data_IF_269191545795
#
_entry.id   IF_269191545795
#
_cell.length_a   1.000
_cell.length_b   1.000
_cell.length_c   1.000
_cell.angle_alpha   90.00
_cell.angle_beta   90.00
_cell.angle_gamma   90.00
#
_symmetry.space_group_name_H-M   'P 1'
#
loop_
_entity.id
_entity.type
_entity.pdbx_description
1 polymer ?
#
# COMPACT_ATOMS: atom_id res chain seq x y z
N UNK A 1 -52.61 -10.36 18.25
CA UNK A 1 -51.39 -9.39 16.95
C UNK A 1 -50.62 -8.86 17.15
N UNK A 2 -49.67 -9.62 16.64
CA UNK A 2 -48.49 -9.22 16.49
C UNK A 2 -48.25 -8.46 15.37
N UNK A 3 -48.05 -7.14 15.10
CA UNK A 3 -47.62 -5.92 14.30
C UNK A 3 -46.37 -5.50 14.13
N UNK A 4 -45.62 -5.76 13.11
CA UNK A 4 -43.79 -5.55 13.31
C UNK A 4 -43.92 -4.33 13.62
N UNK A 5 -42.45 -4.01 14.16
CA UNK A 5 -41.55 -2.92 14.06
C UNK A 5 -40.03 -3.42 13.17
N UNK A 6 -40.62 -2.73 11.69
CA UNK A 6 -39.25 -2.98 11.33
C UNK A 6 -38.70 -1.91 10.94
N UNK A 7 -37.57 -2.04 10.77
CA UNK A 7 -36.60 -1.16 10.08
C UNK A 7 -36.26 0.57 10.81
N UNK A 8 -35.01 0.63 12.03
CA UNK A 8 -34.29 1.59 11.17
C UNK A 8 -32.82 1.52 11.83
N UNK A 9 -32.47 0.73 11.20
CA UNK A 9 -31.27 -0.03 11.61
C UNK A 9 -30.08 1.15 10.24
N UNK A 10 -30.25 2.20 10.28
CA UNK A 10 -29.41 3.08 9.60
C UNK A 10 -28.33 2.95 10.87
N UNK A 11 -27.69 2.08 10.10
CA UNK A 11 -25.91 1.89 10.47
C UNK A 11 -25.87 3.43 10.39
N UNK A 12 -24.82 4.02 11.09
CA UNK A 12 -23.93 5.15 10.64
C UNK A 12 -22.94 5.10 9.91
N UNK A 13 -22.91 5.52 8.98
CA UNK A 13 -21.91 5.15 7.48
C UNK A 13 -20.88 6.05 8.82
N UNK A 14 -19.47 6.08 9.21
CA UNK A 14 -18.39 7.23 9.39
C UNK A 14 -18.26 8.09 8.25
N UNK A 15 -17.79 9.04 9.06
CA UNK A 15 -18.61 10.84 8.12
C UNK A 15 -16.90 10.78 7.04
N UNK A 16 -15.94 9.67 7.70
CA UNK A 16 -14.84 9.29 6.28
C UNK A 16 -15.23 8.14 5.19
N UNK A 17 -16.47 7.50 5.52
CA UNK A 17 -16.83 6.16 4.45
C UNK A 17 -17.58 7.48 3.59
N UNK A 18 -18.68 8.15 4.31
CA UNK A 18 -18.94 9.26 3.08
C UNK A 18 -18.47 10.23 2.49
N UNK A 19 -17.58 10.36 2.94
CA UNK A 19 -16.06 11.24 1.59
C UNK A 19 -16.11 10.57 0.73
N UNK A 20 -15.46 8.87 1.01
CA UNK A 20 -14.97 8.50 0.07
C UNK A 20 -15.94 8.03 -1.14
N UNK A 21 -17.07 7.57 -0.74
CA UNK A 21 -18.07 7.33 -1.47
C UNK A 21 -18.75 8.81 -2.32
N UNK A 22 -18.94 9.81 -1.53
CA UNK A 22 -19.04 11.32 -2.32
C UNK A 22 -17.53 11.32 -3.60
N UNK A 23 -16.22 10.61 -3.36
CA UNK A 23 -14.88 11.10 -4.46
C UNK A 23 -15.38 9.71 -5.43
N UNK A 24 -15.70 8.82 -4.75
CA UNK A 24 -15.92 7.32 -6.11
C UNK A 24 -17.48 6.94 -5.96
N UNK A 25 -18.28 7.77 -6.69
CA UNK A 25 -19.96 7.74 -6.60
C UNK A 25 -20.37 6.48 -7.19
N UNK A 26 -19.73 5.75 -8.63
CA UNK A 26 -19.82 4.86 -9.52
C UNK A 26 -19.54 3.95 -8.33
N UNK A 27 -18.02 3.26 -7.76
CA UNK A 27 -17.90 2.32 -7.47
C UNK A 27 -18.46 1.09 -6.96
N UNK A 28 -19.60 1.36 -6.21
CA UNK A 28 -20.65 0.80 -5.56
C UNK A 28 -21.49 -0.49 -7.10
N UNK A 29 -21.71 0.64 -8.19
CA UNK A 29 -22.09 0.21 -9.03
C UNK A 29 -21.13 -0.72 -9.76
N UNK A 30 -19.78 -0.51 -10.28
CA UNK A 30 -18.41 -1.48 -11.06
C UNK A 30 -18.04 -2.33 -10.25
N UNK A 31 -18.35 -2.59 -9.11
CA UNK A 31 -17.57 -3.59 -8.26
C UNK A 31 -18.60 -4.65 -8.72
N UNK A 32 -19.79 -4.85 -9.14
CA UNK A 32 -20.35 -6.41 -9.76
C UNK A 32 -19.46 -6.70 -10.68
N UNK A 33 -18.91 -5.82 -11.39
CA UNK A 33 -18.83 -5.90 -13.14
C UNK A 33 -16.73 -6.16 -13.12
N UNK A 34 -16.05 -5.86 -11.69
CA UNK A 34 -14.60 -6.13 -11.65
C UNK A 34 -14.67 -7.31 -11.64
N UNK A 35 -13.31 -7.69 -12.90
CA UNK A 35 -12.76 -9.03 -12.94
C UNK A 35 -11.98 -9.70 -12.06
N UNK A 36 -10.90 -10.46 -12.62
CA UNK A 36 -10.22 -10.96 -12.06
C UNK A 36 -9.05 -9.95 -11.53
N UNK A 37 -9.04 -9.94 -10.41
CA UNK A 37 -8.31 -9.12 -9.39
C UNK A 37 -7.06 -9.60 -9.61
N UNK A 38 -5.83 -8.91 -8.79
CA UNK A 38 -4.67 -9.01 -8.67
C UNK A 38 -4.05 -8.37 -6.96
N UNK A 39 -4.17 -8.36 -6.40
CA UNK A 39 -3.05 -7.58 -4.92
C UNK A 39 -2.04 -7.43 -5.12
N UNK A 40 -1.46 -6.69 -5.22
CA UNK A 40 0.26 -6.02 -4.81
C UNK A 40 0.35 -5.80 -3.42
N UNK A 41 1.58 -6.03 -2.78
CA UNK A 41 2.26 -5.20 -1.95
C UNK A 41 3.62 -4.98 -1.41
N UNK A 42 3.62 -3.92 -1.38
CA UNK A 42 5.23 -3.40 -1.26
C UNK A 42 4.99 -2.62 0.53
N UNK A 43 5.73 -3.73 1.40
CA UNK A 43 5.68 -2.83 2.57
C UNK A 43 7.07 -3.01 3.06
N UNK A 44 8.34 -1.74 3.49
CA UNK A 44 9.46 -1.55 4.30
C UNK A 44 9.42 -0.73 5.57
N UNK A 45 10.08 -1.51 6.24
CA UNK A 45 10.32 -0.79 7.92
C UNK A 45 12.08 -0.60 8.01
N UNK A 46 11.71 0.76 7.78
CA UNK A 46 12.94 1.37 8.63
C UNK A 46 12.67 2.11 9.74
N UNK A 47 14.29 1.62 10.46
CA UNK A 47 14.40 2.43 11.82
C UNK A 47 16.04 3.16 12.04
N UNK A 48 15.94 4.49 12.64
CA UNK A 48 16.71 5.09 12.67
C UNK A 48 18.33 4.46 13.79
N UNK A 49 19.06 4.19 13.02
CA UNK A 49 20.27 3.87 14.32
C UNK A 49 20.76 5.46 14.46
N UNK A 50 20.57 5.93 15.80
CA UNK A 50 21.83 7.17 16.29
C UNK A 50 21.39 8.19 14.84
N UNK A 51 20.91 8.54 14.73
CA UNK A 51 20.73 10.19 13.72
C UNK A 51 21.39 10.31 12.67
N UNK A 52 22.50 8.96 12.40
CA UNK A 52 23.29 8.63 11.42
C UNK A 52 23.30 7.79 10.21
N UNK A 53 22.18 6.97 10.33
CA UNK A 53 22.19 5.39 9.49
C UNK A 53 21.10 4.64 9.88
N UNK A 54 20.22 4.40 8.69
CA UNK A 54 19.17 4.14 8.37
C UNK A 54 19.19 2.66 8.74
N UNK A 55 18.79 1.84 9.66
CA UNK A 55 18.60 0.07 9.40
C UNK A 55 17.38 -0.36 8.87
N UNK A 56 17.24 -1.60 7.64
CA UNK A 56 15.96 -1.92 6.63
C UNK A 56 16.10 -3.06 7.96
N UNK A 57 14.63 -3.31 8.76
CA UNK A 57 14.10 -4.58 9.13
C UNK A 57 13.43 -5.05 8.39
N UNK A 58 14.63 -6.12 7.02
CA UNK A 58 13.99 -6.64 5.98
C UNK A 58 13.25 -8.21 6.52
N UNK A 59 13.05 -8.74 7.84
CA UNK A 59 12.26 -9.85 8.45
C UNK A 59 11.02 -9.35 8.38
N UNK A 60 11.11 -8.32 9.46
CA UNK A 60 10.05 -7.75 10.05
C UNK A 60 9.11 -7.18 8.71
N UNK A 61 9.85 -6.53 8.03
CA UNK A 61 9.45 -6.11 6.52
C UNK A 61 8.88 -7.04 5.56
N UNK A 62 9.24 -8.52 5.34
CA UNK A 62 8.52 -9.46 4.57
C UNK A 62 7.33 -9.97 5.41
N UNK A 63 7.57 -10.14 6.77
CA UNK A 63 6.34 -10.47 7.20
C UNK A 63 5.25 -10.05 7.45
N UNK A 64 5.03 -8.55 7.65
CA UNK A 64 4.41 -7.65 7.94
C UNK A 64 3.63 -7.83 6.36
N UNK A 65 4.65 -7.31 5.59
CA UNK A 65 3.94 -7.62 3.90
C UNK A 65 3.38 -8.88 3.60
N UNK A 66 3.51 -9.78 4.26
CA UNK A 66 2.79 -11.28 3.85
C UNK A 66 1.56 -10.73 4.92
N UNK A 67 1.48 -10.56 6.03
CA UNK A 67 0.23 -10.37 6.68
C UNK A 67 -0.57 -9.26 6.12
N UNK A 68 -0.48 -7.96 5.69
CA UNK A 68 -1.20 -7.21 4.81
C UNK A 68 -1.89 -8.00 3.70
N UNK A 69 -0.99 -8.49 3.04
CA UNK A 69 -1.61 -9.05 1.88
C UNK A 69 -2.61 -10.34 1.77
N UNK A 70 -2.68 -10.97 3.56
CA UNK A 70 -3.60 -12.01 3.51
C UNK A 70 -4.91 -11.71 4.43
N UNK A 71 -4.24 -10.43 5.13
CA UNK A 71 -5.20 -9.30 5.63
C UNK A 71 -6.84 -8.60 4.94
N UNK A 72 -5.76 -7.69 4.14
CA UNK A 72 -6.32 -7.26 2.87
C UNK A 72 -7.02 -8.02 1.66
N UNK A 73 -6.74 -9.43 1.29
CA UNK A 73 -6.87 -10.01 0.59
C UNK A 73 -8.87 -10.59 1.47
N UNK A 74 -8.65 -10.78 2.48
CA UNK A 74 -10.05 -11.48 3.49
C UNK A 74 -10.82 -9.82 3.72
N UNK A 75 -9.73 -8.78 3.42
CA UNK A 75 -10.78 -7.66 3.72
C UNK A 75 -11.50 -7.23 2.17
N UNK A 76 -11.23 -7.24 0.95
CA UNK A 76 -11.80 -7.45 -0.02
C UNK A 76 -12.92 -8.56 -0.07
N UNK A 77 -12.38 -9.02 -0.16
CA UNK A 77 -13.49 -10.76 -0.36
C UNK A 77 -14.67 -10.77 0.53
N UNK A 78 -14.45 -9.74 1.85
CA UNK A 78 -15.47 -9.40 3.24
C UNK A 78 -16.37 -8.49 2.41
N UNK A 79 -15.73 -7.52 1.49
CA UNK A 79 -16.33 -6.97 0.81
C UNK A 79 -16.96 -7.14 -0.69
N UNK A 80 -16.42 -8.45 -1.29
CA UNK A 80 -17.03 -9.07 -2.49
C UNK A 80 -16.03 -8.65 -3.59
N UNK A 81 -14.89 -8.62 -3.47
CA UNK A 81 -13.80 -8.21 -4.70
C UNK A 81 -12.75 -9.24 -4.07
N UNK A 82 -13.13 -10.18 -4.07
CA UNK A 82 -11.85 -11.17 -3.85
C UNK A 82 -11.01 -11.23 -4.68
N UNK A 83 -9.41 -11.12 -4.41
CA UNK A 83 -8.37 -10.78 -5.14
C UNK A 83 -8.09 -12.49 -5.27
N UNK A 84 -7.90 -12.92 -6.94
CA UNK A 84 -7.18 -14.12 -7.47
C UNK A 84 -6.06 -14.55 -6.78
N UNK A 85 -5.13 -13.82 -6.84
CA UNK A 85 -3.97 -13.52 -6.35
C UNK A 85 -3.37 -12.34 -5.65
N UNK A 86 -3.14 -12.90 -4.45
CA UNK A 86 -2.35 -11.98 -3.68
C UNK A 86 -0.52 -12.13 -3.25
N UNK A 87 0.61 -11.01 -3.47
CA UNK A 87 1.69 -11.03 -3.32
C UNK A 87 2.29 -10.15 -2.88
N UNK A 88 3.15 -9.98 -2.22
CA UNK A 88 4.43 -9.32 -1.82
C UNK A 88 5.12 -9.16 -3.19
N UNK A 89 5.25 -7.81 -3.97
CA UNK A 89 5.78 -7.50 -5.14
C UNK A 89 6.74 -7.06 -4.97
N UNK A 90 7.00 -6.27 -4.07
CA UNK A 90 8.32 -5.93 -3.37
C UNK A 90 8.76 -5.62 -1.97
N UNK A 91 9.61 -5.26 -1.52
CA UNK A 91 10.21 -4.62 -0.03
C UNK A 91 10.90 -3.77 -0.44
N UNK A 92 10.20 -2.57 -0.31
CA UNK A 92 10.88 -0.74 -0.41
C UNK A 92 11.60 -0.34 -1.96
N UNK A 93 10.67 -0.78 -2.64
CA UNK A 93 10.34 -0.33 -3.83
C UNK A 93 10.37 1.74 -3.72
N UNK A 94 9.29 2.29 -2.71
CA UNK A 94 9.23 3.33 -2.67
C UNK A 94 10.61 4.33 -2.08
N UNK A 95 11.43 3.49 -1.94
CA UNK A 95 12.98 3.92 -1.41
C UNK A 95 13.99 4.69 -2.41
N UNK A 96 14.55 5.51 -2.12
CA UNK A 96 15.64 6.01 -3.55
C UNK A 96 16.42 4.99 -3.31
N UNK A 97 16.76 4.94 -4.75
CA UNK A 97 17.96 3.76 -4.89
C UNK A 97 19.31 4.32 -4.89
N UNK A 98 19.47 5.70 -4.50
CA UNK A 98 20.84 6.19 -3.90
C UNK A 98 21.02 6.39 -2.86
N UNK A 99 20.32 5.96 -1.94
CA UNK A 99 20.38 5.70 -0.36
C UNK A 99 20.93 4.10 -0.08
N UNK A 100 21.75 4.14 0.56
CA UNK A 100 22.62 2.94 1.39
C UNK A 100 21.55 2.71 2.95
N UNK A 101 21.46 1.40 3.17
CA UNK A 101 20.96 0.76 4.43
C UNK A 101 21.62 0.18 5.16
N UNK A 102 21.74 -0.41 6.15
CA UNK A 102 22.21 -1.31 6.99
C UNK A 102 20.84 -2.40 7.17
N UNK A 103 21.18 -3.57 6.67
CA UNK A 103 20.20 -4.67 6.75
C UNK A 103 20.25 -5.34 8.32
N UNK A 104 19.39 -5.77 8.98
CA UNK A 104 19.57 -6.24 10.39
C UNK A 104 19.94 -7.41 9.94
N UNK A 105 20.02 -8.25 8.84
CA UNK A 105 20.63 -9.43 8.35
C UNK A 105 21.64 -9.64 8.96
N UNK A 106 22.32 -10.42 9.44
CA UNK A 106 23.43 -10.60 10.28
C UNK A 106 24.43 -11.51 9.03
N UNK A 107 25.13 -10.67 8.94
CA UNK A 107 26.48 -11.78 7.93
C UNK A 107 26.84 -12.63 8.20
N UNK A 108 26.52 -13.93 7.52
CA UNK A 108 26.39 -15.30 7.36
C UNK A 108 28.48 -15.34 7.84
N UNK A 109 29.05 -14.34 7.63
CA UNK A 109 30.49 -14.83 7.75
C UNK A 109 30.94 -13.44 7.61
N UNK A 110 31.12 -12.59 9.38
CA UNK A 110 31.58 -11.55 9.20
C UNK A 110 31.69 -10.97 11.03
N UNK A 111 32.26 -10.21 10.93
CA UNK A 111 32.48 -9.63 12.71
C UNK A 111 30.83 -9.50 12.63
N UNK A 112 30.38 -9.83 13.85
CA UNK A 112 29.07 -9.48 14.51
C UNK A 112 28.25 -8.10 14.39
N UNK A 113 29.53 -6.81 14.29
CA UNK A 113 29.41 -5.95 14.48
C UNK A 113 29.62 -5.00 13.00
N UNK A 114 29.32 -5.56 11.62
CA UNK A 114 29.22 -4.60 10.33
C UNK A 114 27.90 -5.50 9.71
N UNK A 115 26.76 -4.62 10.25
CA UNK A 115 25.73 -4.78 9.24
C UNK A 115 25.79 -4.42 7.73
N UNK A 116 25.53 -5.55 7.21
CA UNK A 116 25.35 -5.24 5.66
C UNK A 116 24.98 -4.38 5.08
N UNK A 117 25.38 -3.38 4.30
CA UNK A 117 24.97 -2.62 3.41
C UNK A 117 24.15 -2.77 2.41
N UNK A 118 23.11 -2.08 1.89
CA UNK A 118 21.84 -3.20 0.99
C UNK A 118 21.66 -1.45 0.69
N UNK A 119 20.77 -1.94 -0.72
CA UNK A 119 20.30 -0.46 -1.79
C UNK A 119 18.87 -0.80 -2.06
N UNK A 120 17.47 -0.47 -2.22
CA UNK A 120 16.28 -0.56 -2.44
C UNK A 120 15.93 -0.87 -4.22
N UNK A 121 14.93 -1.81 -4.81
CA UNK A 121 14.43 -2.35 -3.44
C UNK A 121 15.41 -3.74 -2.83
N UNK A 122 15.01 -4.18 -2.04
CA UNK A 122 15.50 -5.51 -0.88
C UNK A 122 15.17 -6.40 -1.84
N UNK A 123 13.64 -6.93 -2.13
CA UNK A 123 13.02 -7.52 -2.74
C UNK A 123 12.17 -7.14 -3.74
N UNK A 124 12.01 -8.24 -5.00
CA UNK A 124 11.37 -8.02 -6.10
C UNK A 124 10.56 -9.29 -6.66
N UNK A 125 9.47 -9.85 -6.47
CA UNK A 125 8.68 -11.00 -6.76
C UNK A 125 9.18 -11.09 -8.43
N UNK A 126 9.86 -12.44 -8.92
CA UNK A 126 9.67 -12.84 -10.21
C UNK A 126 8.76 -12.29 -11.26
N UNK A 127 7.40 -12.31 -11.04
CA UNK A 127 6.66 -11.87 -12.03
C UNK A 127 7.19 -10.05 -12.35
N UNK A 128 8.16 -9.31 -11.79
CA UNK A 128 8.54 -8.48 -12.12
C UNK A 128 9.93 -8.07 -12.05
N UNK A 129 10.61 -9.58 -12.70
CA UNK A 129 11.76 -9.62 -13.60
C UNK A 129 12.30 -8.46 -14.91
N UNK A 130 11.32 -8.20 -15.31
CA UNK A 130 11.58 -7.66 -16.42
C UNK A 130 11.62 -6.08 -16.10
N UNK A 131 12.11 -5.49 -16.75
CA UNK A 131 12.36 -4.04 -16.40
C UNK A 131 11.13 -2.79 -16.73
N UNK A 132 10.27 -3.50 -17.55
CA UNK A 132 8.78 -3.14 -18.01
C UNK A 132 8.09 -2.81 -16.73
N UNK A 133 7.53 -4.11 -16.30
CA UNK A 133 6.82 -4.32 -15.01
C UNK A 133 6.97 -3.45 -14.03
N UNK A 134 8.61 -3.67 -13.47
CA UNK A 134 9.13 -3.26 -12.02
C UNK A 134 8.94 -1.56 -12.22
N UNK A 135 9.03 -0.88 -13.87
CA UNK A 135 9.16 0.31 -13.95
C UNK A 135 7.72 0.83 -13.64
N UNK A 136 6.81 -0.06 -14.42
CA UNK A 136 4.99 0.35 -14.08
C UNK A 136 4.61 0.43 -12.48
N UNK A 137 5.23 -1.00 -11.95
CA UNK A 137 4.66 -0.97 -9.92
C UNK A 137 5.29 0.21 -9.59
N UNK A 138 6.83 0.57 -10.10
CA UNK A 138 6.99 1.50 -9.47
C UNK A 138 6.26 3.07 -9.86
N UNK A 139 5.67 3.11 -11.13
CA UNK A 139 5.27 4.51 -11.88
C UNK A 139 3.94 4.71 -10.69
N UNK A 140 3.09 2.98 -10.92
CA UNK A 140 1.85 3.18 -9.76
C UNK A 140 1.84 3.58 -8.87
N UNK A 141 2.78 3.53 -8.41
CA UNK A 141 3.04 3.86 -6.68
C UNK A 141 3.47 5.02 -6.40
N UNK A 142 4.26 6.05 -7.42
CA UNK A 142 4.72 7.14 -7.46
C UNK A 142 3.23 7.64 -7.88
N UNK A 143 2.73 7.84 -8.65
CA UNK A 143 1.32 8.45 -9.49
C UNK A 143 0.35 8.13 -8.33
N UNK A 144 0.08 7.33 -7.55
CA UNK A 144 -0.66 7.02 -6.28
C UNK A 144 -0.43 7.37 -5.37
N UNK A 145 0.47 8.21 -5.00
CA UNK A 145 0.81 9.20 -4.24
C UNK A 145 0.99 10.56 -4.50
N UNK A 146 0.84 11.23 -5.93
CA UNK A 146 0.76 12.68 -5.97
C UNK A 146 -1.04 12.69 -6.44
N UNK A 147 -1.77 11.70 -6.01
CA UNK A 147 -2.83 11.20 -6.97
C UNK A 147 -3.55 12.53 -6.38
N UNK A 148 -4.43 13.36 -6.70
CA UNK A 148 -5.27 14.80 -6.60
C UNK A 148 -6.36 14.54 -7.22
N UNK A 149 -7.44 13.79 -6.56
CA UNK A 149 -8.61 13.72 -7.33
C UNK A 149 -9.10 14.80 -6.84
N UNK A 150 -9.75 15.90 -8.05
CA UNK A 150 -10.68 17.27 -7.50
C UNK A 150 -12.15 16.83 -7.53
N UNK A 151 -12.73 17.61 -6.13
CA UNK A 151 -14.73 17.58 -6.53
C UNK A 151 -14.93 17.52 -7.26
N UNK A 152 -15.74 16.95 -8.38
CA UNK A 152 -16.63 17.21 -9.33
C UNK A 152 -15.70 16.82 -10.43
N UNK A 153 -14.43 16.16 -10.56
CA UNK A 153 -13.81 15.36 -11.87
C UNK A 153 -13.96 14.18 -12.18
N UNK A 154 -14.31 13.88 -13.08
CA UNK A 154 -14.39 12.54 -13.85
C UNK A 154 -12.73 11.90 -13.50
N UNK A 155 -12.73 10.71 -13.14
CA UNK A 155 -11.46 9.40 -13.21
C UNK A 155 -10.27 10.32 -13.41
N UNK A 156 -9.53 10.39 -11.78
CA UNK A 156 -7.73 10.14 -11.89
C UNK A 156 -7.49 9.30 -12.89
N UNK A 157 -6.44 8.99 -13.73
CA UNK A 157 -5.99 8.09 -14.41
C UNK A 157 -4.57 8.07 -14.24
N UNK A 158 -4.06 6.81 -14.25
CA UNK A 158 -3.00 6.14 -14.35
C UNK A 158 -2.46 5.40 -14.84
N UNK A 159 -1.33 5.31 -16.00
CA UNK A 159 -0.86 4.57 -16.89
C UNK A 159 -0.76 3.07 -16.75
N UNK A 160 0.30 3.01 -15.44
CA UNK A 160 0.70 1.89 -15.11
C UNK A 160 -0.04 0.63 -14.63
N UNK A 161 -1.32 0.99 -14.05
CA UNK A 161 -2.25 -0.15 -13.97
C UNK A 161 -2.54 -0.87 -15.43
N UNK A 162 -2.53 -0.37 -16.63
CA UNK A 162 -2.63 -1.23 -17.96
C UNK A 162 -1.63 -2.05 -17.95
N UNK A 163 -0.31 -1.31 -18.07
CA UNK A 163 0.67 -2.31 -18.11
C UNK A 163 0.88 -3.58 -17.16
N UNK A 164 1.04 -3.12 -15.91
CA UNK A 164 0.69 -4.52 -14.83
C UNK A 164 -0.54 -5.57 -14.85
N UNK A 165 -1.73 -4.95 -15.23
CA UNK A 165 -2.81 -5.90 -15.73
C UNK A 165 -2.17 -6.05 -16.91
N UNK A 166 -1.90 -6.25 -17.90
CA UNK A 166 -1.63 -7.09 -19.03
C UNK A 166 -0.44 -7.72 -18.34
N UNK A 167 0.62 -7.23 -17.85
CA UNK A 167 1.75 -8.22 -17.32
C UNK A 167 1.14 -9.71 -17.01
N UNK A 168 -0.12 -9.22 -15.63
CA UNK A 168 -0.73 -10.62 -14.94
C UNK A 168 -1.76 -11.21 -15.26
N UNK A 169 -2.02 -10.43 -16.42
CA UNK A 169 -3.40 -11.11 -17.24
C UNK A 169 -4.75 -10.94 -16.52
N UNK A 170 -5.04 -9.80 -15.74
CA UNK A 170 -6.18 -9.64 -15.49
C UNK A 170 -6.70 -8.10 -15.44
N UNK A 171 -8.19 -7.82 -14.80
CA UNK A 171 -8.84 -6.39 -15.07
C UNK A 171 -8.81 -5.92 -14.30
N UNK A 172 -8.29 -6.08 -12.96
CA UNK A 172 -8.59 -5.35 -11.57
C UNK A 172 -7.03 -5.45 -11.20
N UNK A 173 -6.53 -4.53 -10.65
CA UNK A 173 -5.13 -4.27 -9.74
C UNK A 173 -5.52 -3.54 -8.21
N UNK A 174 -5.05 -4.24 -7.32
CA UNK A 174 -5.21 -3.37 -6.37
C UNK A 174 -3.35 -3.78 -5.54
N UNK A 175 -3.44 -2.60 -5.06
CA UNK A 175 -1.88 -1.88 -5.03
C UNK A 175 -2.02 -1.57 -3.31
N UNK A 176 -1.54 -2.24 -2.46
CA UNK A 176 -1.41 -1.98 -1.03
C UNK A 176 0.25 -1.29 -0.89
N UNK A 177 0.85 0.00 -0.64
CA UNK A 177 2.13 -0.02 0.28
C UNK A 177 2.08 0.44 1.00
N UNK A 178 3.38 0.36 1.92
CA UNK A 178 3.28 1.06 3.11
C UNK A 178 4.38 1.27 3.58
N UNK A 179 5.48 2.50 4.09
CA UNK A 179 6.28 2.71 4.47
C UNK A 179 6.40 3.26 5.68
N UNK A 180 6.91 2.39 6.72
CA UNK A 180 7.21 2.50 8.34
C UNK A 180 8.64 2.79 8.95
N UNK A 181 8.69 3.96 9.56
CA UNK A 181 9.72 5.07 10.17
C UNK A 181 10.01 4.56 11.68
N UNK A 182 10.82 4.57 12.44
CA UNK A 182 10.88 4.61 13.81
C UNK A 182 12.05 5.18 14.11
N UNK A 183 11.59 6.51 14.73
CA UNK A 183 12.47 7.29 15.55
C UNK A 183 13.01 8.91 14.10
N UNK A 184 13.15 9.92 14.77
CA UNK A 184 12.94 11.18 14.03
C UNK A 184 14.32 11.48 12.63
N UNK A 185 13.98 11.35 11.44
CA UNK A 185 14.70 11.18 10.54
C UNK A 185 15.84 12.59 10.39
N UNK A 186 17.38 12.13 9.60
CA UNK A 186 17.87 13.02 9.07
C UNK A 186 17.12 13.59 7.98
N UNK A 187 17.04 14.70 7.61
CA UNK A 187 16.40 15.76 6.49
C UNK A 187 16.87 14.80 4.98
N UNK A 188 17.45 14.32 4.41
CA UNK A 188 18.24 13.77 3.59
C UNK A 188 17.54 13.25 2.69
N UNK A 189 17.00 11.77 3.43
CA UNK A 189 16.01 10.68 2.64
C UNK A 189 15.01 10.87 2.35
N UNK A 190 14.17 11.81 2.54
CA UNK A 190 12.77 12.02 1.86
C UNK A 190 12.35 12.87 1.16
N UNK A 191 13.12 13.79 0.66
CA UNK A 191 12.96 15.05 0.06
C UNK A 191 12.51 14.73 -1.39
N UNK A 192 12.68 13.81 -1.91
CA UNK A 192 12.67 13.47 -3.56
C UNK A 192 10.94 13.05 -3.76
N UNK A 193 10.40 12.08 -2.62
CA UNK A 193 8.84 11.84 -2.90
C UNK A 193 8.01 12.16 -2.17
N UNK A 194 8.36 12.47 -0.67
CA UNK A 194 6.88 13.11 0.20
C UNK A 194 6.93 14.27 1.35
N UNK A 195 8.21 15.19 0.52
CA UNK A 195 8.15 16.90 0.98
C UNK A 195 8.57 16.78 2.38
N UNK A 196 8.47 18.16 3.17
CA UNK A 196 9.30 18.62 4.35
C UNK A 196 8.64 17.43 5.09
N UNK A 197 9.11 16.97 5.98
CA UNK A 197 8.20 16.28 7.07
C UNK A 197 8.81 16.06 8.16
N UNK A 198 8.19 16.03 9.40
CA UNK A 198 8.08 16.17 10.77
C UNK A 198 9.00 15.10 11.16
N UNK A 199 9.48 15.30 12.93
CA UNK A 199 10.62 13.96 13.16
C UNK A 199 9.86 13.23 14.24
N UNK A 200 8.56 12.11 13.83
CA UNK A 200 8.16 11.32 14.40
C UNK A 200 8.27 9.97 13.77
N UNK A 201 8.27 8.94 14.25
CA UNK A 201 7.57 7.96 14.10
C UNK A 201 6.37 7.64 13.15
N UNK A 202 6.06 7.67 11.82
CA UNK A 202 5.04 6.94 10.80
C UNK A 202 4.89 5.76 10.21
N UNK A 203 3.82 5.40 10.45
CA UNK A 203 3.57 4.33 8.92
C UNK A 203 2.56 5.17 8.24
N UNK A 204 2.72 5.14 7.17
CA UNK A 204 1.66 5.70 5.91
C UNK A 204 1.30 4.11 4.78
N UNK A 205 0.23 4.25 4.97
CA UNK A 205 -0.40 3.19 4.09
C UNK A 205 -1.10 3.39 2.84
N UNK A 206 -0.78 2.99 1.49
CA UNK A 206 -1.99 3.63 0.89
C UNK A 206 -2.32 2.66 -0.25
N UNK A 207 -3.19 2.71 -0.10
CA UNK A 207 -4.40 1.82 -0.69
C UNK A 207 -4.98 1.96 -2.07
N UNK A 208 -5.12 1.69 -3.34
CA UNK A 208 -5.75 1.81 -4.87
C UNK A 208 -5.70 0.44 -4.84
N UNK A 209 -7.29 1.08 -5.70
CA UNK A 209 -7.62 -0.06 -7.06
C UNK A 209 -8.30 0.63 -7.85
N UNK A 210 -7.58 -0.17 -9.27
CA UNK A 210 -7.78 0.75 -10.40
C UNK A 210 -8.24 -0.61 -11.70
N UNK A 211 -8.73 -0.24 -12.44
CA UNK A 211 -9.18 -0.87 -13.99
C UNK A 211 -7.56 -0.98 -14.73
N UNK A 212 -7.61 -2.70 -14.71
CA UNK A 212 -6.37 -2.45 -15.84
C UNK A 212 -6.69 -2.78 -16.93
N UNK A 213 -7.57 -2.41 -17.37
CA UNK A 213 -8.02 -1.70 -19.32
C UNK A 213 -7.97 -0.33 -19.63
N UNK A 214 -8.66 0.27 -18.67
CA UNK A 214 -8.74 2.27 -18.68
C UNK A 214 -7.49 2.48 -18.08
N UNK A 215 -7.25 2.19 -16.99
CA UNK A 215 -5.91 3.10 -16.06
C UNK A 215 -7.30 3.71 -15.05
N UNK A 216 -8.05 3.51 -14.85
CA UNK A 216 -9.14 4.22 -14.15
C UNK A 216 -8.67 4.49 -12.31
N UNK A 217 -8.50 4.75 -11.50
CA UNK A 217 -8.10 4.91 -10.08
C UNK A 217 -10.08 4.67 -9.81
N UNK A 218 -10.14 3.52 -9.54
CA UNK A 218 -11.85 3.38 -9.15
C UNK A 218 -11.93 3.74 -7.19
N UNK A 219 -10.54 3.03 -6.37
CA UNK A 219 -10.74 3.57 -5.13
C UNK A 219 -9.53 3.77 -4.55
N UNK A 220 -9.00 5.12 -4.15
CA UNK A 220 -7.84 5.31 -3.11
C UNK A 220 -7.91 5.75 -1.77
N UNK A 221 -7.82 5.30 -1.49
CA UNK A 221 -7.32 5.80 0.45
C UNK A 221 -6.04 5.95 0.90
N UNK A 222 -5.54 6.29 1.89
CA UNK A 222 -4.47 6.88 2.50
C UNK A 222 -4.79 7.05 4.27
N UNK A 223 -3.76 5.60 4.90
CA UNK A 223 -4.04 5.76 6.49
C UNK A 223 -2.75 6.36 6.90
N UNK A 224 -2.78 7.09 8.03
CA UNK A 224 -1.16 7.32 8.75
C UNK A 224 -1.37 6.98 10.01
N UNK A 225 -0.57 6.33 10.47
CA UNK A 225 -0.71 6.13 12.02
C UNK A 225 0.52 6.44 12.81
N UNK A 226 0.40 7.19 13.49
CA UNK A 226 1.23 7.35 14.31
C UNK A 226 2.18 6.40 15.19
N UNK A 227 3.52 5.88 14.69
CA UNK A 227 3.92 5.00 15.11
C UNK A 227 4.76 3.90 14.21
N UNK A 228 6.08 3.37 14.63
CA UNK A 228 6.42 2.58 13.66
C UNK A 228 5.40 0.81 13.33
N UNK A 229 5.38 0.59 12.55
CA UNK A 229 4.32 -0.60 12.58
C UNK A 229 4.66 -1.99 12.98
N UNK A 230 4.02 -2.66 13.23
CA UNK A 230 3.65 -3.77 14.27
C UNK A 230 2.53 -4.44 13.60
N UNK A 231 2.26 -5.67 13.86
CA UNK A 231 0.88 -6.52 13.30
C UNK A 231 -0.03 -6.09 13.87
N UNK A 232 -0.59 -5.80 14.96
CA UNK A 232 -1.61 -4.78 15.57
C UNK A 232 -1.85 -3.77 14.76
N UNK A 233 -1.18 -2.65 14.55
CA UNK A 233 -0.98 -1.40 13.82
C UNK A 233 -1.45 -1.43 12.39
N UNK A 234 -0.66 -2.55 11.41
CA UNK A 234 -0.61 -2.83 10.16
C UNK A 234 -2.25 -3.29 9.57
N UNK A 235 -2.73 -4.65 10.97
CA UNK A 235 -3.62 -4.82 10.85
C UNK A 235 -5.02 -3.71 10.74
N UNK A 236 -4.59 -2.66 11.79
CA UNK A 236 -5.87 -1.82 11.99
C UNK A 236 -5.79 -0.66 10.73
N UNK A 237 -4.69 -0.54 9.94
CA UNK A 237 -4.69 0.27 9.01
C UNK A 237 -5.32 -0.23 7.89
N UNK A 238 -5.21 -1.50 7.62
CA UNK A 238 -6.13 -2.71 6.70
C UNK A 238 -7.07 -2.55 6.51
N UNK A 239 -7.49 -2.57 8.14
CA UNK A 239 -9.01 -2.56 8.23
C UNK A 239 -9.56 -1.19 8.13
N UNK A 240 -9.16 -0.36 8.48
CA UNK A 240 -9.51 1.53 8.68
C UNK A 240 -9.01 1.57 6.47
N UNK A 241 -8.61 1.16 5.70
CA UNK A 241 -8.58 1.32 4.25
C UNK A 241 -9.82 0.59 3.47
N UNK A 242 -10.50 -0.28 4.49
CA UNK A 242 -10.99 -1.14 3.47
C UNK A 242 -12.39 -1.13 4.18
N UNK A 243 -12.90 -0.84 5.26
CA UNK A 243 -13.94 0.02 6.12
C UNK A 243 -15.15 0.44 5.32
N UNK A 244 -14.86 1.31 4.95
CA UNK A 244 -15.45 2.44 3.62
C UNK A 244 -15.46 1.54 2.15
N UNK A 245 -14.81 0.74 2.03
CA UNK A 245 -15.40 0.41 0.44
C UNK A 245 -16.94 -0.22 0.81
N UNK A 246 -17.78 -0.33 -0.51
CA UNK A 246 -19.06 -0.46 -0.10
C UNK A 246 -19.27 -1.87 -0.48
#
# INVERSE_FOLDING_TARGET
MAALLLAAALAAVPAEAAKLAEIYPEFAARKVSLGRTVLLVDLVVVDDIAGKVEKVKLGLSRELANLAAASLARALADKGIPPDTALVASVGLTLSRTTFFQSDSVPATGPRDTLAVIQAPFFVDSSFADSEALTALRDFMSESWDYRRKKGAPAGFMAAPITLARRLRCETIALLYAVSWGLPMAKQTFAALLGDYESRSRTTCVFVLADGASGEVLWRDIEFIPASANHERLARAVKSLTEDLP
#
